data_IF_477593159843
#
_entry.id   IF_477593159843
#
_cell.length_a   1.000
_cell.length_b   1.000
_cell.length_c   1.000
_cell.angle_alpha   90.00
_cell.angle_beta   90.00
_cell.angle_gamma   90.00
#
_symmetry.space_group_name_H-M   'P 1'
#
loop_
_entity.id
_entity.type
_entity.pdbx_description
1 polymer ?
#
# COMPACT_ATOMS: atom_id res chain seq x y z
N UNK A 1 36.08 -12.72 41.92
CA UNK A 1 35.77 -13.61 41.65
C UNK A 1 34.85 -13.83 40.14
N UNK A 2 34.83 -12.44 39.50
CA UNK A 2 34.58 -12.64 37.88
C UNK A 2 36.14 -13.12 36.85
N UNK A 3 36.85 -12.60 37.59
CA UNK A 3 38.21 -13.02 37.13
C UNK A 3 38.22 -14.75 36.81
N UNK A 4 38.26 -15.41 38.04
CA UNK A 4 38.70 -16.95 37.88
C UNK A 4 37.23 -17.26 36.87
N UNK A 5 35.94 -16.65 36.57
CA UNK A 5 34.98 -17.63 36.02
C UNK A 5 35.20 -17.14 34.71
N UNK A 6 36.09 -16.18 34.45
CA UNK A 6 36.42 -15.60 33.02
C UNK A 6 37.05 -16.14 32.31
N UNK A 7 38.43 -16.76 32.96
CA UNK A 7 39.33 -17.58 32.96
C UNK A 7 39.12 -19.35 33.03
N UNK A 8 38.40 -19.77 33.30
CA UNK A 8 37.71 -20.96 33.48
C UNK A 8 36.99 -20.95 31.86
N UNK A 9 36.18 -19.98 31.32
CA UNK A 9 35.02 -19.92 30.46
C UNK A 9 36.69 -19.57 29.25
N UNK A 10 37.21 -19.08 29.15
CA UNK A 10 38.23 -18.99 27.96
C UNK A 10 39.20 -20.09 27.40
N UNK A 11 39.72 -20.96 28.76
CA UNK A 11 40.64 -22.38 29.18
C UNK A 11 39.17 -23.18 28.10
N UNK A 12 38.50 -23.25 28.34
CA UNK A 12 36.98 -24.25 27.62
C UNK A 12 36.79 -24.07 26.10
N UNK A 13 37.22 -24.77 25.09
CA UNK A 13 36.65 -24.36 24.06
C UNK A 13 35.25 -24.27 23.17
N UNK A 14 34.58 -25.56 24.48
CA UNK A 14 33.00 -26.02 24.14
C UNK A 14 32.65 -24.55 24.95
N UNK A 15 33.11 -24.09 25.85
CA UNK A 15 32.18 -22.93 26.36
C UNK A 15 31.97 -21.77 25.52
N UNK A 16 32.93 -21.50 24.48
CA UNK A 16 33.28 -20.23 24.08
C UNK A 16 32.40 -20.63 22.65
N UNK A 17 32.39 -21.86 22.23
CA UNK A 17 31.32 -21.66 21.16
C UNK A 17 29.96 -22.02 21.96
N UNK A 18 29.80 -22.43 22.82
CA UNK A 18 28.04 -21.90 23.68
C UNK A 18 28.26 -20.47 23.50
N UNK A 19 29.22 -19.74 24.19
CA UNK A 19 28.69 -18.66 24.47
C UNK A 19 28.85 -17.56 23.05
N UNK A 20 29.48 -18.05 21.70
CA UNK A 20 29.20 -17.68 20.28
C UNK A 20 27.99 -17.78 20.06
N UNK A 21 27.21 -19.18 20.04
CA UNK A 21 25.91 -19.22 19.91
C UNK A 21 25.01 -18.49 20.32
N UNK A 22 24.99 -18.67 21.85
CA UNK A 22 23.89 -17.80 22.44
C UNK A 22 23.99 -16.46 21.68
N UNK A 23 25.18 -15.66 21.80
CA UNK A 23 24.75 -14.49 21.19
C UNK A 23 24.52 -14.49 19.52
N UNK A 24 25.22 -15.21 18.54
CA UNK A 24 24.59 -15.09 17.62
C UNK A 24 23.08 -15.38 17.16
N UNK A 25 22.72 -16.62 17.28
CA UNK A 25 21.23 -16.93 17.13
C UNK A 25 20.57 -15.40 17.57
N UNK A 26 20.44 -14.87 18.59
CA UNK A 26 19.61 -13.69 18.83
C UNK A 26 19.61 -12.80 17.30
N UNK A 27 20.89 -12.40 17.40
CA UNK A 27 21.86 -11.18 15.99
C UNK A 27 20.96 -11.60 14.91
N UNK A 28 21.04 -13.02 14.51
CA UNK A 28 20.89 -13.43 13.01
C UNK A 28 19.26 -12.84 13.00
N UNK A 29 18.35 -13.58 13.95
CA UNK A 29 17.21 -13.49 14.28
C UNK A 29 16.31 -12.24 14.20
N UNK A 30 17.69 -10.98 14.76
CA UNK A 30 17.01 -9.64 14.69
C UNK A 30 17.31 -9.08 13.68
N UNK A 31 18.67 -9.50 13.07
CA UNK A 31 18.78 -8.60 11.95
C UNK A 31 17.83 -9.21 10.57
N UNK A 32 17.49 -10.48 10.38
CA UNK A 32 16.74 -11.03 9.28
C UNK A 32 15.52 -9.99 10.02
N UNK A 33 14.88 -10.21 11.34
CA UNK A 33 13.10 -9.87 11.62
C UNK A 33 13.67 -8.06 10.65
N UNK A 34 14.21 -7.20 11.70
CA UNK A 34 14.42 -6.24 11.17
C UNK A 34 14.52 -5.87 9.44
N UNK A 35 15.30 -6.40 9.36
CA UNK A 35 15.72 -6.47 7.48
C UNK A 35 14.18 -6.27 6.79
N UNK A 36 13.66 -7.81 7.67
CA UNK A 36 12.26 -7.89 6.76
C UNK A 36 11.26 -6.89 7.02
N UNK A 37 11.58 -6.09 8.09
CA UNK A 37 10.34 -5.65 8.59
C UNK A 37 10.55 -3.82 7.84
N UNK A 38 12.16 -3.76 7.75
CA UNK A 38 12.96 -2.35 7.37
C UNK A 38 11.69 -1.33 6.37
N UNK A 39 11.65 -2.33 5.63
CA UNK A 39 10.84 -1.49 4.17
C UNK A 39 10.06 -2.77 3.49
N UNK A 40 8.68 -2.88 4.22
CA UNK A 40 7.90 -3.98 3.66
C UNK A 40 7.07 -3.68 2.83
N UNK A 41 7.17 -2.34 2.29
CA UNK A 41 6.81 -1.67 0.86
C UNK A 41 7.87 -1.25 -0.10
N UNK A 42 9.05 -1.52 -0.09
CA UNK A 42 10.28 -1.26 -0.48
C UNK A 42 10.08 -1.43 -2.10
N UNK A 43 9.36 -3.10 -2.58
CA UNK A 43 8.72 -3.39 -3.41
C UNK A 43 7.56 -3.36 -3.94
N UNK A 44 6.56 -2.31 -3.52
CA UNK A 44 5.27 -2.55 -3.63
C UNK A 44 4.68 -2.00 -5.11
N UNK A 45 6.13 -1.02 -5.11
CA UNK A 45 6.08 -0.48 -6.95
C UNK A 45 5.87 -1.42 -8.27
N UNK A 46 6.59 -2.84 -7.66
CA UNK A 46 6.47 -4.10 -8.52
C UNK A 46 5.39 -4.89 -8.47
N UNK A 47 4.29 -4.37 -7.32
CA UNK A 47 2.82 -5.60 -7.20
C UNK A 47 2.06 -4.75 -9.00
N UNK A 48 1.77 -6.25 -9.39
CA UNK A 48 0.89 -5.35 -11.14
C UNK A 48 -0.43 -5.39 -10.45
N UNK A 49 -0.88 -4.12 -10.51
CA UNK A 49 -2.55 -4.35 -10.11
C UNK A 49 -3.02 -4.22 -11.49
N UNK A 50 -4.23 -4.45 -12.07
CA UNK A 50 -4.99 -4.31 -13.24
C UNK A 50 -5.83 -3.19 -13.20
N UNK A 51 -6.11 -2.08 -13.59
CA UNK A 51 -7.04 -0.70 -13.29
C UNK A 51 -8.23 -0.69 -14.94
N UNK A 52 -9.70 -1.42 -14.35
CA UNK A 52 -10.60 -1.13 -15.28
C UNK A 52 -11.46 0.17 -15.37
N UNK A 53 -11.44 0.89 -16.36
CA UNK A 53 -12.34 1.88 -16.18
C UNK A 53 -13.61 2.41 -16.37
N UNK A 54 -15.21 2.03 -15.72
CA UNK A 54 -15.90 2.18 -16.74
C UNK A 54 -16.33 3.67 -16.45
N UNK A 55 -16.33 4.36 -15.80
CA UNK A 55 -16.66 5.97 -15.37
C UNK A 55 -16.95 6.31 -17.00
N UNK A 56 -18.05 7.12 -16.54
CA UNK A 56 -18.58 8.19 -17.36
C UNK A 56 -18.52 9.69 -17.41
N UNK A 57 -18.41 10.58 -18.23
CA UNK A 57 -18.30 11.70 -17.50
C UNK A 57 -19.83 12.06 -17.41
N UNK A 58 -19.85 13.35 -16.78
CA UNK A 58 -20.59 13.82 -16.16
C UNK A 58 -20.77 15.74 -16.26
N UNK A 59 -22.29 16.00 -16.65
CA UNK A 59 -21.94 17.83 -17.05
C UNK A 59 -22.71 17.87 -15.55
N UNK A 60 -21.53 18.82 -14.28
CA UNK A 60 -22.02 19.47 -13.58
C UNK A 60 -21.84 20.72 -13.47
N UNK A 61 -23.41 21.28 -13.30
CA UNK A 61 -22.85 23.28 -13.06
C UNK A 61 -22.54 23.86 -14.46
N UNK A 62 -22.34 23.18 -15.54
CA UNK A 62 -22.07 23.68 -16.85
C UNK A 62 -20.19 23.31 -17.14
N UNK A 63 -19.78 21.98 -16.03
CA UNK A 63 -18.09 21.72 -16.36
C UNK A 63 -18.58 20.25 -16.57
N UNK A 64 -17.78 19.88 -17.45
CA UNK A 64 -17.54 18.30 -17.54
C UNK A 64 -16.53 17.55 -16.38
N UNK A 65 -17.68 16.98 -15.73
CA UNK A 65 -16.30 16.47 -14.67
C UNK A 65 -16.40 14.44 -14.99
N UNK A 66 -14.66 14.31 -14.56
CA UNK A 66 -14.63 13.23 -15.36
C UNK A 66 -13.40 12.23 -14.58
N UNK A 67 -13.70 12.59 -13.20
CA UNK A 67 -13.30 11.89 -11.82
C UNK A 67 -12.57 10.79 -11.76
N UNK A 68 -13.08 9.33 -12.75
CA UNK A 68 -12.77 8.37 -13.06
C UNK A 68 -11.62 8.49 -13.57
N UNK A 69 -11.22 9.31 -14.79
CA UNK A 69 -10.27 9.47 -15.55
C UNK A 69 -9.53 10.12 -15.11
N UNK A 70 -9.66 11.63 -14.26
CA UNK A 70 -8.44 12.11 -13.00
C UNK A 70 -8.17 10.97 -12.56
N UNK A 71 -8.67 9.93 -11.49
CA UNK A 71 -8.27 9.20 -10.62
C UNK A 71 -7.58 7.99 -11.63
N UNK A 72 -7.80 7.55 -12.37
CA UNK A 72 -6.43 6.53 -13.61
C UNK A 72 -5.17 7.59 -14.08
N UNK A 73 -5.01 8.84 -13.89
CA UNK A 73 -4.09 9.37 -14.72
C UNK A 73 -3.39 9.67 -12.35
N UNK A 74 -3.61 10.35 -11.63
CA UNK A 74 -3.25 10.11 -10.42
C UNK A 74 -2.45 8.85 -9.83
N UNK A 75 -3.59 7.47 -10.25
CA UNK A 75 -2.75 6.79 -9.97
C UNK A 75 -1.02 6.32 -11.09
N UNK A 76 -1.44 6.62 -12.63
CA UNK A 76 -0.27 6.08 -12.97
C UNK A 76 1.02 7.14 -12.36
N UNK A 77 0.42 8.24 -11.97
CA UNK A 77 1.68 9.30 -11.91
C UNK A 77 2.16 9.19 -10.51
N UNK A 78 1.38 8.45 -9.20
CA UNK A 78 1.96 8.46 -8.21
C UNK A 78 3.08 6.81 -8.39
N UNK A 79 3.38 6.32 -8.93
CA UNK A 79 4.41 5.14 -9.18
C UNK A 79 4.14 4.27 -7.75
N UNK A 80 2.99 4.22 -6.32
CA UNK A 80 3.08 3.23 -5.52
C UNK A 80 2.99 2.04 -6.12
N UNK A 81 2.64 1.62 -7.24
CA UNK A 81 2.05 -0.24 -7.76
C UNK A 81 2.04 0.16 -9.06
N UNK A 82 2.76 -1.03 -9.26
CA UNK A 82 2.13 -1.16 -10.86
C UNK A 82 1.24 -1.35 -11.51
N UNK A 83 1.02 0.01 -12.01
CA UNK A 83 -0.61 -0.34 -12.37
C UNK A 83 -0.90 -0.49 -13.92
N UNK A 84 -1.65 -1.49 -14.32
CA UNK A 84 -1.82 -2.00 -15.75
C UNK A 84 -3.46 -1.70 -15.82
N UNK A 85 -3.83 -0.85 -16.83
CA UNK A 85 -4.89 -0.07 -17.39
C UNK A 85 -5.15 -1.04 -18.36
N UNK A 86 -6.52 -2.08 -18.45
CA UNK A 86 -6.71 -3.16 -19.40
C UNK A 86 -8.09 -3.32 -18.94
N UNK A 87 -8.80 -4.06 -19.93
CA UNK A 87 -10.42 -4.34 -20.12
C UNK A 87 -10.56 -5.41 -19.28
N UNK A 88 -11.58 -5.54 -18.61
CA UNK A 88 -12.19 -6.36 -18.02
C UNK A 88 -11.96 -7.87 -17.97
N UNK A 89 -12.18 -8.62 -19.36
CA UNK A 89 -11.52 -9.68 -19.77
C UNK A 89 -10.10 -9.70 -19.49
N UNK A 90 -9.13 -9.16 -19.78
CA UNK A 90 -7.72 -9.36 -19.77
C UNK A 90 -7.65 -9.47 -18.49
N UNK A 91 -8.40 -8.36 -17.29
CA UNK A 91 -7.93 -7.93 -15.80
C UNK A 91 -8.12 -9.36 -15.63
N UNK A 92 -9.31 -10.08 -15.53
CA UNK A 92 -10.11 -11.33 -15.33
C UNK A 92 -9.16 -12.20 -15.23
N UNK A 93 -8.45 -12.45 -16.68
CA UNK A 93 -7.89 -13.22 -17.19
C UNK A 93 -6.60 -13.58 -16.30
N UNK A 94 -5.67 -12.36 -16.21
CA UNK A 94 -4.40 -12.01 -15.53
C UNK A 94 -5.12 -12.05 -14.00
N UNK A 95 -5.60 -12.23 -13.18
CA UNK A 95 -5.98 -12.36 -11.94
C UNK A 95 -6.13 -14.07 -11.59
N UNK A 96 -6.43 -14.28 -12.60
CA UNK A 96 -6.81 -16.21 -12.29
C UNK A 96 -5.41 -16.59 -12.61
N UNK A 97 -4.43 -15.91 -13.69
CA UNK A 97 -3.24 -16.77 -14.26
C UNK A 97 -2.19 -16.10 -13.12
N UNK A 98 -2.58 -15.29 -12.41
CA UNK A 98 -1.43 -14.36 -10.92
C UNK A 98 -0.44 -13.66 -11.85
N UNK A 99 -0.47 -13.02 -12.79
CA UNK A 99 -0.32 -11.61 -13.89
C UNK A 99 -0.40 -10.59 -13.13
N UNK A 100 -1.90 -10.23 -12.46
CA UNK A 100 -2.31 -9.35 -11.34
C UNK A 100 -2.87 -10.05 -10.14
N UNK A 101 -2.15 -9.41 -8.99
CA UNK A 101 -2.24 -9.52 -7.65
C UNK A 101 -3.86 -8.68 -6.98
N UNK A 102 -4.32 -7.86 -7.92
CA UNK A 102 -5.43 -7.42 -7.80
C UNK A 102 -6.44 -6.75 -8.96
N UNK A 103 -7.20 -6.48 -8.57
CA UNK A 103 -8.04 -5.43 -9.82
C UNK A 103 -9.17 -4.69 -9.05
N UNK A 104 -8.58 -2.98 -10.01
CA UNK A 104 -9.54 -2.16 -9.18
C UNK A 104 -10.02 -1.73 -10.11
N UNK A 105 -11.59 -1.65 -10.04
CA UNK A 105 -12.85 -1.35 -11.00
C UNK A 105 -13.48 0.08 -10.65
N UNK A 106 -13.49 0.92 -11.38
CA UNK A 106 -14.15 1.87 -11.32
C UNK A 106 -15.41 2.20 -11.79
N UNK A 107 -16.39 2.09 -10.82
CA UNK A 107 -17.77 1.42 -11.45
C UNK A 107 -18.20 2.65 -12.76
N UNK A 108 -19.03 2.63 -13.52
CA UNK A 108 -19.88 3.75 -14.88
C UNK A 108 -20.28 5.35 -14.09
N UNK A 109 -20.91 5.00 -12.92
CA UNK A 109 -21.74 6.19 -12.22
C UNK A 109 -20.42 6.92 -10.58
N UNK A 110 -19.05 6.02 -10.81
CA UNK A 110 -18.62 6.58 -10.47
C UNK A 110 -17.93 8.66 -10.27
N UNK A 111 -18.07 9.48 -11.20
CA UNK A 111 -18.18 10.76 -11.79
C UNK A 111 -19.21 11.20 -10.83
N UNK A 112 -20.62 10.54 -11.05
CA UNK A 112 -22.25 11.06 -10.69
C UNK A 112 -22.04 10.89 -8.95
N UNK A 113 -21.84 10.03 -8.71
CA UNK A 113 -21.93 9.53 -6.84
C UNK A 113 -20.83 10.50 -6.64
N UNK A 114 -19.55 11.41 -6.95
CA UNK A 114 -18.46 11.89 -6.70
C UNK A 114 -19.57 13.54 -6.61
N UNK A 115 -20.32 13.74 -7.42
CA UNK A 115 -21.18 15.28 -7.39
C UNK A 115 -21.99 15.38 -6.50
N UNK A 116 -22.55 14.23 -5.81
CA UNK A 116 -23.57 14.20 -5.19
C UNK A 116 -22.69 13.90 -3.62
N UNK A 117 -21.62 13.82 -3.33
CA UNK A 117 -20.57 13.98 -2.40
C UNK A 117 -20.36 15.31 -2.09
N UNK A 118 -19.97 16.04 -3.13
CA UNK A 118 -19.79 17.42 -3.52
C UNK A 118 -21.26 18.42 -2.96
N UNK A 119 -22.34 17.81 -3.62
CA UNK A 119 -22.93 18.78 -3.29
C UNK A 119 -24.07 18.48 -1.59
N UNK A 120 -23.58 17.59 -1.20
CA UNK A 120 -23.61 17.38 0.02
C UNK A 120 -22.82 17.85 1.23
N UNK A 121 -21.50 17.98 0.84
CA UNK A 121 -20.50 19.05 1.49
C UNK A 121 -20.82 20.38 2.01
N UNK A 122 -21.48 20.31 0.67
CA UNK A 122 -21.75 21.98 0.12
C UNK A 122 -23.05 22.85 0.95
N UNK A 123 -23.76 22.21 1.16
CA UNK A 123 -25.03 22.33 2.29
C UNK A 123 -24.46 22.30 3.26
N UNK A 124 -23.63 21.12 3.75
CA UNK A 124 -23.50 21.24 5.24
C UNK A 124 -22.53 22.50 5.51
N UNK A 125 -21.23 23.05 5.18
CA UNK A 125 -20.84 24.73 5.40
C UNK A 125 -22.02 25.69 4.94
N UNK A 126 -22.80 25.55 4.19
CA UNK A 126 -23.64 26.45 4.33
C UNK A 126 -24.63 26.61 5.70
N UNK A 127 -24.74 25.59 5.90
CA UNK A 127 -25.91 25.56 7.05
C UNK A 127 -25.26 25.89 8.31
N UNK A 128 -23.78 25.32 8.30
CA UNK A 128 -22.86 26.57 9.49
C UNK A 128 -22.74 27.60 9.68
N UNK A 129 -22.53 28.27 8.43
CA UNK A 129 -22.79 29.57 8.34
C UNK A 129 -24.02 30.27 8.56
N UNK A 130 -24.82 30.29 8.44
CA UNK A 130 -26.70 30.58 8.38
C UNK A 130 -26.64 30.56 10.22
N UNK A 131 -26.03 30.03 10.97
CA UNK A 131 -26.50 29.22 12.26
C UNK A 131 -25.42 30.31 12.94
N UNK A 132 -24.60 31.11 12.23
CA UNK A 132 -23.86 31.79 12.79
C UNK A 132 -23.62 33.31 13.09
N UNK A 133 -24.72 33.93 12.25
CA UNK A 133 -25.43 35.21 12.02
C UNK A 133 -26.62 35.07 13.34
#
# INVERSE_FOLDING_TARGET
MLKREWQKISKNPWMIIILIAIITIPAIYTSVFLGSMWDPYGDADQLPVAVVNHDKKVNYEGKTLQVGDDLVKNLKDSGSLDFHFVSDKKAEKGLKSGEYYMIISIPENFSKNATTLMAVSYTHLRAHETKAN
#
